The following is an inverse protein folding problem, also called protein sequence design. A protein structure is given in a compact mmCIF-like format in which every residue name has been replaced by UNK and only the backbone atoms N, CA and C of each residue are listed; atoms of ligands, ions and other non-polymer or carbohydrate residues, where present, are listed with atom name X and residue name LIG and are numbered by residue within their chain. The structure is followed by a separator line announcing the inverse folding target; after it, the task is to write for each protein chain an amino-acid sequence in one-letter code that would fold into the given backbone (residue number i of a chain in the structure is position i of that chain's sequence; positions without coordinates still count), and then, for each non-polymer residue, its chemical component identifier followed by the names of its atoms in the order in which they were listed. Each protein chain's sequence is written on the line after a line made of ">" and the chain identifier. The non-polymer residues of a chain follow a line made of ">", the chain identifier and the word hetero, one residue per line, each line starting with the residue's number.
data_IF_483624640483
#
_entry.id   IF_483624640483
#
_cell.length_a   1.000
_cell.length_b   1.000
_cell.length_c   1.000
_cell.angle_alpha   90.00
_cell.angle_beta   90.00
_cell.angle_gamma   90.00
#
_symmetry.space_group_name_H-M   'P 1'
#
loop_
_entity.id
_entity.type
_entity.pdbx_description
1 polymer ?
#
# COMPACT_ATOMS: atom_id res chain seq x y z
N UNK A 1 -5.65 -52.69 -21.60
CA UNK A 1 -5.76 -52.28 -20.38
C UNK A 1 -4.69 -50.51 -20.49
N UNK A 2 -5.24 -49.68 -21.23
CA UNK A 2 -4.73 -48.58 -22.48
C UNK A 2 -5.58 -47.41 -22.60
N UNK A 3 -6.45 -46.57 -21.37
CA UNK A 3 -7.48 -45.64 -21.81
C UNK A 3 -7.07 -44.51 -20.56
N UNK A 4 -6.11 -44.69 -20.01
CA UNK A 4 -5.89 -43.96 -18.99
C UNK A 4 -4.69 -42.86 -19.05
N UNK A 5 -3.68 -42.67 -20.53
CA UNK A 5 -2.57 -41.90 -20.64
C UNK A 5 -3.21 -40.34 -21.92
N UNK A 6 -4.49 -40.61 -22.48
CA UNK A 6 -5.27 -39.97 -23.23
C UNK A 6 -6.12 -38.63 -22.41
N UNK A 7 -6.07 -38.78 -20.87
CA UNK A 7 -7.03 -38.28 -20.21
C UNK A 7 -6.07 -36.90 -19.68
N UNK A 8 -4.74 -37.12 -20.02
CA UNK A 8 -4.13 -36.20 -18.81
C UNK A 8 -3.41 -34.95 -19.79
N UNK A 9 -3.83 -34.69 -20.93
CA UNK A 9 -3.93 -34.00 -21.88
C UNK A 9 -4.25 -32.39 -21.07
N UNK A 10 -3.85 -31.41 -20.30
CA UNK A 10 -4.26 -30.21 -19.90
C UNK A 10 -4.87 -30.66 -18.38
N UNK A 11 -4.42 -31.91 -17.54
CA UNK A 11 -4.92 -31.42 -16.48
C UNK A 11 -3.92 -31.58 -15.39
N UNK A 12 -4.23 -31.15 -14.02
CA UNK A 12 -3.35 -30.76 -13.01
C UNK A 12 -3.55 -31.38 -11.97
N UNK A 13 -3.30 -31.93 -10.85
CA UNK A 13 -3.39 -32.16 -9.71
C UNK A 13 -3.61 -31.28 -8.85
N UNK A 14 -4.85 -31.14 -8.26
CA UNK A 14 -4.89 -30.09 -6.80
C UNK A 14 -3.68 -29.61 -6.12
N UNK A 15 -3.69 -30.25 -6.02
CA UNK A 15 -2.22 -30.28 -5.14
C UNK A 15 -0.99 -29.00 -5.74
N UNK A 16 -1.12 -29.49 -6.59
CA UNK A 16 0.05 -28.34 -7.89
C UNK A 16 -0.48 -26.93 -8.31
N UNK A 17 -1.85 -27.39 -8.07
CA UNK A 17 -2.62 -25.63 -8.64
C UNK A 17 -3.20 -24.80 -7.80
N UNK A 18 -3.31 -25.55 -7.03
CA UNK A 18 -3.53 -25.09 -5.34
C UNK A 18 -1.88 -24.83 -4.80
N UNK A 19 -1.12 -25.24 -5.08
CA UNK A 19 0.03 -24.17 -4.33
C UNK A 19 0.38 -23.38 -5.40
N UNK A 20 -0.22 -23.27 -6.71
CA UNK A 20 0.66 -21.86 -7.90
C UNK A 20 -0.27 -20.91 -7.65
N UNK A 21 -1.82 -20.97 -7.33
CA UNK A 21 -2.68 -20.07 -7.00
C UNK A 21 -2.58 -19.98 -5.97
N UNK A 22 -2.56 -20.00 -4.86
CA UNK A 22 -2.75 -19.86 -3.24
C UNK A 22 -4.34 -19.97 -2.60
N UNK A 23 -5.05 -20.69 -3.27
CA UNK A 23 -6.37 -21.40 -3.32
C UNK A 23 -6.31 -22.68 -2.26
N UNK A 24 -7.00 -22.62 -1.44
CA UNK A 24 -7.15 -24.02 -0.37
C UNK A 24 -7.80 -25.27 -1.47
N UNK A 25 -7.28 -26.55 -1.10
CA UNK A 25 -7.41 -27.75 -2.19
C UNK A 25 -8.81 -28.07 -1.56
N UNK A 26 -9.58 -27.52 -0.82
CA UNK A 26 -11.06 -27.96 0.27
C UNK A 26 -11.94 -27.17 -0.99
N UNK A 27 -11.33 -25.77 -1.23
CA UNK A 27 -12.30 -24.81 -2.38
C UNK A 27 -12.26 -25.10 -3.80
N UNK A 28 -10.85 -25.35 -4.06
CA UNK A 28 -11.31 -26.31 -5.77
C UNK A 28 -11.59 -27.64 -5.56
N UNK A 29 -12.12 -28.56 -4.78
CA UNK A 29 -12.29 -29.41 -4.86
C UNK A 29 -14.35 -29.51 -4.20
N UNK A 30 -14.59 -28.27 -3.58
CA UNK A 30 -15.82 -28.28 -3.79
C UNK A 30 -16.50 -27.11 -5.55
N UNK A 31 -15.71 -26.16 -5.82
CA UNK A 31 -15.85 -25.93 -6.99
C UNK A 31 -15.74 -26.97 -7.80
N UNK A 32 -15.10 -27.64 -8.22
CA UNK A 32 -15.39 -28.79 -9.23
C UNK A 32 -16.96 -29.39 -8.92
N UNK A 33 -17.35 -29.92 -7.51
CA UNK A 33 -18.09 -30.74 -7.02
C UNK A 33 -19.76 -29.80 -7.66
N UNK A 34 -19.43 -28.48 -7.09
CA UNK A 34 -20.69 -27.90 -7.79
C UNK A 34 -20.45 -27.27 -9.41
N UNK A 35 -19.94 -28.06 -9.57
CA UNK A 35 -19.97 -27.97 -11.02
C UNK A 35 -19.09 -26.42 -11.97
N UNK A 36 -18.90 -25.60 -10.88
CA UNK A 36 -17.98 -24.42 -11.28
C UNK A 36 -16.84 -24.87 -12.53
N UNK A 37 -16.07 -25.40 -11.84
CA UNK A 37 -14.80 -26.11 -12.74
C UNK A 37 -14.89 -27.35 -13.13
N UNK A 38 -14.28 -27.37 -14.26
CA UNK A 38 -14.04 -29.09 -14.66
C UNK A 38 -12.62 -29.99 -14.17
N UNK A 39 -13.42 -30.74 -13.56
CA UNK A 39 -12.05 -31.67 -12.72
C UNK A 39 -12.28 -32.95 -13.00
N UNK A 40 -11.70 -33.80 -11.83
CA UNK A 40 -11.90 -34.98 -12.25
C UNK A 40 -11.26 -35.95 -10.88
N UNK A 41 -12.08 -37.07 -10.19
CA UNK A 41 -10.89 -37.79 -9.35
C UNK A 41 -10.53 -38.91 -10.09
N UNK A 42 -9.38 -39.14 -10.15
CA UNK A 42 -8.19 -40.54 -10.40
C UNK A 42 -7.60 -40.98 -9.33
N UNK A 43 -8.27 -42.60 -8.89
CA UNK A 43 -7.68 -43.05 -7.71
C UNK A 43 -7.93 -41.85 -6.53
N UNK A 44 -6.77 -42.01 -5.89
CA UNK A 44 -6.95 -41.03 -4.21
C UNK A 44 -6.56 -39.43 -4.46
N UNK A 45 -6.53 -39.05 -5.78
CA UNK A 45 -6.26 -37.67 -6.38
C UNK A 45 -7.37 -36.73 -7.14
N UNK A 46 -7.31 -35.61 -7.15
CA UNK A 46 -8.20 -34.63 -7.81
C UNK A 46 -7.18 -34.16 -8.77
N UNK A 47 -7.86 -33.87 -10.06
CA UNK A 47 -7.24 -33.47 -11.15
C UNK A 47 -8.30 -32.15 -11.74
N UNK A 48 -7.47 -31.00 -11.89
CA UNK A 48 -8.30 -29.94 -12.76
C UNK A 48 -7.96 -29.52 -14.26
N UNK A 49 -8.84 -29.07 -14.69
CA UNK A 49 -8.10 -28.71 -16.30
C UNK A 49 -7.68 -27.33 -16.24
N UNK A 50 -6.60 -27.07 -16.84
CA UNK A 50 -6.35 -25.73 -16.50
C UNK A 50 -6.77 -24.69 -17.80
N UNK A 51 -7.19 -24.36 -17.78
CA UNK A 51 -7.60 -23.33 -19.26
C UNK A 51 -6.72 -22.06 -18.99
N UNK A 52 -6.28 -21.73 -20.41
CA UNK A 52 -5.32 -20.69 -20.89
C UNK A 52 -5.64 -19.78 -20.42
N UNK A 53 -7.03 -19.36 -20.48
CA UNK A 53 -7.50 -18.10 -19.08
C UNK A 53 -6.94 -18.04 -17.56
N UNK A 54 -6.61 -18.90 -17.09
CA UNK A 54 -6.12 -19.17 -15.67
C UNK A 54 -4.78 -18.82 -15.66
N UNK A 55 -4.31 -18.99 -16.90
CA UNK A 55 -2.71 -18.84 -17.38
C UNK A 55 -2.40 -17.02 -16.99
N UNK A 56 -3.23 -16.48 -18.21
CA UNK A 56 -3.02 -15.28 -18.41
C UNK A 56 -3.25 -14.01 -17.23
N UNK A 57 -4.66 -14.39 -16.52
CA UNK A 57 -5.03 -13.93 -15.21
C UNK A 57 -3.82 -13.72 -14.24
N UNK A 58 -2.93 -15.07 -14.37
CA UNK A 58 -2.16 -15.03 -13.56
C UNK A 58 -0.93 -14.45 -13.34
N UNK A 59 -0.42 -13.45 -14.46
CA UNK A 59 0.70 -13.38 -15.15
C UNK A 59 0.24 -11.52 -14.40
N UNK A 60 -0.78 -10.90 -15.26
CA UNK A 60 -1.16 -9.63 -14.71
C UNK A 60 -1.57 -9.35 -13.55
N UNK A 61 -1.81 -10.26 -12.51
CA UNK A 61 -2.10 -10.08 -11.29
C UNK A 61 -0.49 -10.41 -10.82
N UNK A 62 0.16 -10.63 -11.08
CA UNK A 62 1.92 -10.76 -10.54
C UNK A 62 2.27 -9.37 -10.97
N UNK A 63 1.82 -8.92 -11.81
CA UNK A 63 2.47 -7.54 -12.41
C UNK A 63 2.14 -6.61 -12.01
N UNK A 64 0.32 -6.28 -12.05
CA UNK A 64 -0.23 -5.37 -10.71
C UNK A 64 0.39 -5.22 -9.23
N UNK A 65 0.79 -6.73 -8.69
CA UNK A 65 1.24 -6.62 -7.02
C UNK A 65 2.48 -5.94 -6.97
N UNK A 66 2.95 -6.21 -8.06
CA UNK A 66 4.82 -5.72 -8.30
C UNK A 66 4.78 -4.15 -8.46
N UNK A 67 3.92 -3.98 -9.56
CA UNK A 67 3.70 -2.35 -9.50
C UNK A 67 2.99 -1.46 -8.10
N UNK A 68 2.06 -2.24 -7.55
CA UNK A 68 1.81 -1.93 -6.22
C UNK A 68 2.50 -1.66 -5.28
N UNK A 69 3.29 -2.40 -5.12
CA UNK A 69 4.35 -2.42 -4.34
C UNK A 69 5.24 -1.41 -4.42
N UNK A 70 6.08 -1.11 -5.37
CA UNK A 70 6.72 -0.29 -5.58
C UNK A 70 6.40 1.10 -5.42
N UNK A 71 4.52 1.65 -5.55
CA UNK A 71 4.03 2.81 -5.29
C UNK A 71 3.98 3.35 -3.94
N UNK A 72 3.97 2.04 -3.09
CA UNK A 72 4.01 1.82 -1.85
C UNK A 72 5.64 2.19 -1.07
N UNK A 73 6.59 1.62 -1.85
CA UNK A 73 7.50 1.95 -1.40
C UNK A 73 8.33 3.45 -1.60
N UNK A 74 7.42 3.76 -2.93
CA UNK A 74 7.88 5.20 -3.29
C UNK A 74 6.90 6.47 -2.20
N UNK A 75 5.84 6.10 -2.08
CA UNK A 75 5.02 6.62 -0.22
C UNK A 75 5.73 6.56 0.27
N UNK A 76 6.53 5.26 1.02
CA UNK A 76 7.50 5.14 2.25
C UNK A 76 8.46 6.09 2.36
N UNK A 77 8.81 5.79 1.04
CA UNK A 77 10.29 6.95 0.82
C UNK A 77 10.00 8.92 0.79
N UNK A 78 8.66 8.80 0.55
CA UNK A 78 8.09 10.27 0.69
C UNK A 78 8.44 10.56 1.59
N UNK A 79 7.27 9.46 2.69
CA UNK A 79 7.35 10.20 4.37
C UNK A 79 7.65 10.09 4.88
N UNK A 80 8.88 9.08 5.09
CA UNK A 80 10.42 9.01 5.44
C UNK A 80 11.43 10.48 5.18
N UNK A 81 11.37 11.01 4.03
CA UNK A 81 11.81 12.20 3.88
C UNK A 81 11.28 13.26 4.06
N UNK A 82 9.63 13.74 4.21
CA UNK A 82 9.60 14.38 4.84
C UNK A 82 8.79 14.19 6.17
N UNK A 83 9.09 13.24 7.40
CA UNK A 83 9.57 12.98 8.58
C UNK A 83 10.17 13.83 8.88
N UNK A 84 11.74 13.26 8.09
CA UNK A 84 13.19 13.63 8.27
C UNK A 84 13.44 15.79 8.07
N UNK A 85 12.81 16.31 7.18
CA UNK A 85 12.56 17.07 7.16
C UNK A 85 11.57 18.31 8.04
N UNK A 86 10.77 17.32 8.78
CA UNK A 86 10.41 17.99 10.13
C UNK A 86 10.50 18.04 10.90
N UNK A 87 11.55 16.78 11.42
CA UNK A 87 12.56 16.89 12.32
C UNK A 87 13.24 17.88 12.55
N UNK A 88 13.90 18.29 11.29
CA UNK A 88 15.08 19.18 10.90
C UNK A 88 14.47 20.21 10.78
N UNK A 89 13.44 20.65 10.59
CA UNK A 89 12.36 22.01 11.14
C UNK A 89 12.21 22.69 12.00
N UNK A 90 12.00 21.96 12.89
CA UNK A 90 11.72 21.40 14.42
C UNK A 90 12.80 22.04 15.26
N UNK A 91 14.15 21.16 15.09
CA UNK A 91 15.28 21.38 15.85
C UNK A 91 15.67 22.96 15.29
N UNK A 92 15.48 23.05 14.15
CA UNK A 92 16.09 24.45 13.88
C UNK A 92 15.34 25.43 14.76
N UNK A 93 14.17 25.95 14.45
CA UNK A 93 12.64 26.16 15.30
C UNK A 93 12.67 26.20 16.96
N UNK A 94 13.79 25.31 17.59
CA UNK A 94 14.17 25.10 18.86
C UNK A 94 15.53 26.37 18.93
N UNK A 95 16.23 26.20 18.55
CA UNK A 95 17.91 26.47 18.45
C UNK A 95 17.29 28.53 18.36
N UNK A 96 16.44 28.85 16.98
CA UNK A 96 15.90 30.31 16.88
C UNK A 96 15.22 30.89 18.72
N UNK A 97 14.37 29.70 19.34
CA UNK A 97 13.59 29.94 20.43
C UNK A 97 14.07 30.25 21.45
N UNK A 98 15.59 29.56 21.42
CA UNK A 98 16.49 29.83 22.65
C UNK A 98 16.91 31.04 23.17
N UNK A 99 17.85 31.34 21.12
CA UNK A 99 18.73 32.44 20.85
C UNK A 99 17.51 33.58 20.90
N UNK A 100 16.45 33.79 20.50
CA UNK A 100 15.43 34.35 20.96
C UNK A 100 14.87 35.05 22.38
N UNK A 101 14.86 33.90 23.10
CA UNK A 101 14.71 33.89 24.79
C UNK A 101 16.12 34.29 25.04
N UNK A 102 17.12 34.14 25.15
CA UNK A 102 18.49 34.72 25.41
C UNK A 102 18.27 36.52 25.16
N UNK A 103 18.23 36.29 24.07
CA UNK A 103 18.76 38.02 23.96
C UNK A 103 17.64 38.34 24.48
N UNK A 104 16.31 38.31 24.43
CA UNK A 104 15.49 39.41 24.90
C UNK A 104 15.17 39.25 26.63
N UNK A 105 16.00 38.12 27.77
CA UNK A 105 16.37 38.40 28.64
C UNK A 105 16.84 39.60 28.99
N UNK A 106 17.83 40.18 27.79
CA UNK A 106 18.58 41.24 28.14
C UNK A 106 17.69 42.46 27.96
N UNK A 107 16.52 42.58 27.39
CA UNK A 107 16.13 43.72 27.18
C UNK A 107 14.93 43.71 28.06
N UNK A 108 14.25 42.81 29.25
CA UNK A 108 13.68 43.44 30.24
C UNK A 108 11.87 42.96 29.85
N UNK A 109 11.27 44.10 30.10
CA UNK A 109 9.68 43.52 30.07
C UNK A 109 9.20 43.70 28.54
N UNK A 110 10.17 44.45 27.86
CA UNK A 110 9.90 44.64 26.63
C UNK A 110 10.17 43.47 25.89
N UNK A 111 11.11 43.21 25.89
CA UNK A 111 11.59 41.44 25.52
C UNK A 111 10.40 40.58 25.72
N UNK A 112 10.39 40.75 26.67
CA UNK A 112 8.69 39.19 27.07
C UNK A 112 7.45 39.47 25.84
N UNK A 113 7.64 40.59 26.11
CA UNK A 113 6.10 41.06 25.22
C UNK A 113 6.56 40.61 23.67
N UNK A 114 7.58 41.07 23.28
CA UNK A 114 7.72 40.72 22.09
C UNK A 114 8.01 38.67 21.76
N UNK A 115 8.53 38.38 22.56
CA UNK A 115 8.44 36.29 22.90
C UNK A 115 6.93 36.31 22.53
N UNK A 116 6.16 36.40 23.21
CA UNK A 116 4.96 36.19 23.28
C UNK A 116 4.22 36.29 21.66
N UNK A 117 4.18 37.49 21.60
CA UNK A 117 3.69 37.16 19.77
C UNK A 117 4.19 36.67 19.27
N UNK A 118 5.86 36.58 18.51
CA UNK A 118 6.52 35.48 18.04
C UNK A 118 6.19 34.55 18.33
N UNK A 119 5.88 34.00 19.73
CA UNK A 119 5.39 32.25 19.70
C UNK A 119 4.17 32.03 19.28
N UNK A 120 2.98 33.17 18.85
CA UNK A 120 2.36 33.10 18.61
C UNK A 120 2.31 32.65 17.23
N UNK A 121 2.74 33.96 16.67
CA UNK A 121 3.18 34.17 15.32
C UNK A 121 3.30 32.42 14.41
N UNK A 122 4.35 32.01 14.97
CA UNK A 122 4.86 30.42 14.90
C UNK A 122 3.43 29.31 15.17
N UNK A 123 3.29 29.23 16.24
CA UNK A 123 2.29 28.17 16.46
C UNK A 123 1.08 28.66 15.14
N UNK A 124 0.43 29.76 14.81
CA UNK A 124 -0.19 30.05 13.87
C UNK A 124 0.60 29.23 12.12
N UNK A 125 1.58 29.64 11.89
CA UNK A 125 2.18 29.00 10.79
C UNK A 125 2.18 27.58 11.00
N UNK A 126 2.49 26.97 11.94
CA UNK A 126 2.43 25.29 11.77
C UNK A 126 1.08 24.83 11.44
N UNK A 127 0.18 25.56 12.42
CA UNK A 127 -1.55 24.98 11.95
C UNK A 127 -1.85 25.15 10.72
N UNK A 128 -1.50 26.59 10.03
CA UNK A 128 -1.77 26.47 8.49
C UNK A 128 -0.82 25.52 7.69
N UNK A 129 0.62 25.35 8.07
CA UNK A 129 1.17 23.98 7.27
C UNK A 129 0.37 22.58 7.61
N UNK A 130 0.38 22.40 8.91
CA UNK A 130 0.21 21.14 9.10
C UNK A 130 -1.34 20.47 7.88
N UNK A 131 -2.50 21.88 8.13
CA UNK A 131 -3.68 21.67 6.94
C UNK A 131 -3.12 21.86 5.74
N UNK A 132 -2.68 22.61 5.44
CA UNK A 132 -1.64 22.24 3.83
C UNK A 132 -1.64 20.85 3.50
N UNK A 133 -0.33 20.34 4.43
CA UNK A 133 -0.07 19.47 3.91
C UNK A 133 -1.21 18.05 4.05
N UNK A 134 -2.08 18.24 5.70
CA UNK A 134 -3.41 17.27 5.21
C UNK A 134 -3.78 17.31 4.32
N UNK A 135 -3.99 18.80 3.49
CA UNK A 135 -5.51 18.69 2.19
C UNK A 135 -4.74 17.95 1.09
N UNK A 136 -3.21 17.99 1.07
CA UNK A 136 -2.15 18.05 -0.50
C UNK A 136 -2.57 16.44 -0.29
N UNK A 137 -1.83 15.59 0.87
CA UNK A 137 -2.08 14.42 1.17
C UNK A 137 -3.14 13.30 1.09
N UNK A 138 -4.69 13.94 1.43
CA UNK A 138 -5.41 13.65 1.11
C UNK A 138 -6.35 13.86 -0.60
N UNK A 139 -5.90 14.99 -0.91
CA UNK A 139 -6.15 14.83 -2.37
C UNK A 139 -5.47 13.68 -2.92
N UNK A 140 -4.05 14.07 -2.85
CA UNK A 140 -3.33 12.54 -3.48
C UNK A 140 -3.53 11.33 -3.59
N UNK A 141 -4.44 10.52 -1.90
CA UNK A 141 -4.86 9.55 -1.79
C UNK A 141 -6.38 9.60 -2.88
N UNK A 142 -7.16 10.11 -2.90
CA UNK A 142 -8.30 10.35 -3.20
C UNK A 142 -8.26 10.38 -4.43
N UNK A 143 -7.44 10.65 -5.07
CA UNK A 143 -6.95 10.97 -6.89
C UNK A 143 -6.56 9.12 -7.37
N UNK A 144 -5.76 9.02 -6.44
CA UNK A 144 -5.24 7.59 -6.88
C UNK A 144 -6.78 6.42 -6.48
N UNK A 145 -7.01 6.57 -5.57
CA UNK A 145 -8.20 5.44 -5.15
C UNK A 145 -9.28 5.95 -6.31
N UNK A 146 -9.50 6.59 -6.97
CA UNK A 146 -10.51 7.09 -8.11
C UNK A 146 -10.36 6.38 -9.61
N UNK A 147 -8.77 6.57 -9.48
CA UNK A 147 -8.53 6.09 -11.20
C UNK A 147 -8.32 4.39 -10.91
N UNK A 148 -8.20 4.00 -9.38
CA UNK A 148 -8.37 2.22 -9.67
C UNK A 148 -9.70 1.96 -10.21
N UNK A 149 -10.76 2.66 -9.21
CA UNK A 149 -12.18 2.10 -9.45
C UNK A 149 -12.46 2.72 -10.71
N UNK A 150 -12.27 3.78 -11.41
CA UNK A 150 -12.68 3.97 -12.53
C UNK A 150 -11.42 2.84 -13.83
N UNK A 151 -10.47 2.13 -13.61
CA UNK A 151 -9.74 1.06 -14.57
C UNK A 151 -10.32 -0.29 -14.24
N UNK A 152 -11.67 -0.55 -13.05
CA UNK A 152 -12.32 -1.57 -12.72
C UNK A 152 -13.45 -1.86 -13.31
N UNK A 153 -13.92 -1.05 -13.68
CA UNK A 153 -15.18 -0.58 -14.55
C UNK A 153 -14.78 -0.76 -15.71
#
# INVERSE_FOLDING_TARGET
>A
MNEDISALNGMMPISDYSQKKGVSEEQLISEIKEGTRVGRKMGDKWFIKVSTEDTVISFENRNSVHRHQADLDKAQKAIKVAGALTTINTIVHCIVMILVIGFSSQLGAIGAISIFFQGLAVMFSWAVFYTLLSIAVTNALTAKHTIILSSKS
#
